data_IF_405165133500
#
_entry.id   IF_405165133500
#
_cell.length_a   1.000
_cell.length_b   1.000
_cell.length_c   1.000
_cell.angle_alpha   90.00
_cell.angle_beta   90.00
_cell.angle_gamma   90.00
#
_symmetry.space_group_name_H-M   'P 1'
#
loop_
_entity.id
_entity.type
_entity.pdbx_description
1 polymer ?
#
# COMPACT_ATOMS: atom_id res chain seq x y z
N UNK A 1 -20.69 -53.03 40.44
CA UNK A 1 -21.36 -51.65 40.27
C UNK A 1 -20.84 -50.50 41.00
N UNK A 2 -19.54 -50.29 41.19
CA UNK A 2 -18.63 -49.09 41.56
C UNK A 2 -18.54 -48.22 40.11
N UNK A 3 -18.11 -49.58 39.03
CA UNK A 3 -17.71 -48.28 37.54
C UNK A 3 -19.03 -47.94 37.30
N UNK A 4 -19.65 -48.52 37.56
CA UNK A 4 -21.35 -47.67 37.18
C UNK A 4 -21.74 -46.47 37.56
N UNK A 5 -21.60 -46.50 39.19
CA UNK A 5 -21.59 -44.73 39.17
C UNK A 5 -20.57 -44.22 39.24
N UNK A 6 -19.85 -44.50 39.21
CA UNK A 6 -18.21 -43.38 38.61
C UNK A 6 -18.77 -42.88 37.09
N UNK A 7 -19.19 -43.83 36.02
CA UNK A 7 -19.49 -43.41 34.44
C UNK A 7 -21.00 -42.43 34.67
N UNK A 8 -22.02 -42.89 35.70
CA UNK A 8 -23.36 -42.00 36.02
C UNK A 8 -22.94 -40.82 36.22
N UNK A 9 -21.61 -40.44 37.24
CA UNK A 9 -21.79 -39.61 38.03
C UNK A 9 -20.73 -38.32 37.14
N UNK A 10 -20.12 -39.23 35.95
CA UNK A 10 -19.51 -38.22 35.28
C UNK A 10 -20.19 -37.74 34.15
N UNK A 11 -21.17 -38.54 33.60
CA UNK A 11 -22.48 -38.21 32.83
C UNK A 11 -23.57 -37.23 33.22
N UNK A 12 -23.75 -36.93 34.93
CA UNK A 12 -24.46 -36.07 35.07
C UNK A 12 -23.81 -34.76 35.46
N UNK A 13 -22.37 -34.75 35.58
CA UNK A 13 -21.13 -33.64 35.79
C UNK A 13 -21.61 -32.85 34.10
N UNK A 14 -21.27 -33.59 33.00
CA UNK A 14 -21.46 -33.06 31.84
C UNK A 14 -22.49 -32.11 31.42
N UNK A 15 -23.57 -32.87 31.94
CA UNK A 15 -24.78 -32.40 31.67
C UNK A 15 -25.47 -31.01 32.23
N UNK A 16 -24.25 -30.61 33.69
CA UNK A 16 -24.64 -29.13 34.54
C UNK A 16 -23.96 -28.59 33.92
N UNK A 17 -23.01 -29.11 33.16
CA UNK A 17 -21.76 -28.02 32.51
C UNK A 17 -22.42 -27.66 31.35
N UNK A 18 -23.27 -28.01 30.35
CA UNK A 18 -23.83 -27.85 29.38
C UNK A 18 -24.83 -26.60 29.71
N UNK A 19 -25.98 -27.10 30.75
CA UNK A 19 -26.94 -26.74 31.33
C UNK A 19 -26.08 -24.98 31.65
N UNK A 20 -25.29 -24.50 32.03
CA UNK A 20 -24.57 -23.59 33.01
C UNK A 20 -23.94 -22.68 31.52
N UNK A 21 -23.36 -23.36 30.80
CA UNK A 21 -23.21 -22.31 29.53
C UNK A 21 -24.29 -22.40 28.53
N UNK A 22 -25.25 -22.96 28.68
CA UNK A 22 -26.38 -22.47 27.60
C UNK A 22 -27.15 -21.42 28.38
N UNK A 23 -27.16 -21.08 29.80
CA UNK A 23 -27.69 -19.97 30.72
C UNK A 23 -26.64 -18.48 31.06
N UNK A 24 -25.17 -18.94 30.39
CA UNK A 24 -24.96 -17.50 30.26
C UNK A 24 -24.91 -17.05 29.25
N UNK A 25 -25.29 -17.92 27.72
CA UNK A 25 -25.48 -17.20 26.17
C UNK A 25 -26.58 -16.83 26.69
N UNK A 26 -27.90 -17.42 27.31
CA UNK A 26 -28.87 -16.80 27.20
C UNK A 26 -28.99 -15.18 27.63
N UNK A 27 -28.22 -15.32 28.65
CA UNK A 27 -27.80 -13.75 29.63
C UNK A 27 -27.53 -13.07 28.84
N UNK A 28 -26.38 -13.59 27.92
CA UNK A 28 -25.76 -12.81 26.83
C UNK A 28 -26.43 -12.36 25.83
N UNK A 29 -27.88 -12.90 25.06
CA UNK A 29 -28.62 -12.86 24.17
C UNK A 29 -29.30 -11.65 24.84
N UNK A 30 -29.98 -11.78 26.53
CA UNK A 30 -30.27 -10.46 26.77
C UNK A 30 -29.94 -9.07 26.94
N UNK A 31 -28.76 -9.22 27.25
CA UNK A 31 -27.97 -7.98 27.30
C UNK A 31 -27.83 -7.62 25.53
N UNK A 32 -27.62 -8.37 24.80
CA UNK A 32 -27.56 -7.91 23.36
C UNK A 32 -29.10 -6.99 22.91
N UNK A 33 -29.71 -7.68 23.10
CA UNK A 33 -30.68 -7.19 22.96
C UNK A 33 -31.36 -6.04 23.31
N UNK A 34 -30.44 -5.66 24.48
CA UNK A 34 -30.94 -4.38 25.15
C UNK A 34 -29.80 -3.53 25.08
N UNK A 35 -29.49 -3.86 23.99
CA UNK A 35 -28.06 -2.99 23.10
C UNK A 35 -26.72 -3.01 24.58
N UNK A 36 -26.41 -3.91 25.26
CA UNK A 36 -25.39 -3.82 26.30
C UNK A 36 -24.49 -4.97 25.59
N UNK A 37 -23.62 -4.52 24.81
CA UNK A 37 -22.86 -5.68 23.53
C UNK A 37 -21.72 -5.65 24.35
N UNK A 38 -20.97 -4.96 25.42
CA UNK A 38 -20.10 -4.76 26.84
C UNK A 38 -20.40 -6.16 27.38
N UNK A 39 -21.97 -5.82 28.15
CA UNK A 39 -22.18 -6.74 29.01
C UNK A 39 -22.22 -8.85 28.64
N UNK A 40 -23.23 -7.93 27.03
CA UNK A 40 -23.38 -9.40 26.35
C UNK A 40 -22.25 -10.21 26.00
N UNK A 41 -20.86 -9.23 25.40
CA UNK A 41 -19.35 -9.98 25.39
C UNK A 41 -18.93 -10.50 26.93
N UNK A 42 -19.18 -10.32 27.96
CA UNK A 42 -19.01 -11.13 29.01
C UNK A 42 -19.18 -12.16 29.23
N UNK A 43 -20.59 -11.96 29.12
CA UNK A 43 -21.71 -13.32 29.37
C UNK A 43 -21.35 -14.41 28.08
N UNK A 44 -20.67 -13.88 26.66
CA UNK A 44 -20.78 -15.15 26.15
C UNK A 44 -19.56 -15.35 26.29
N UNK A 45 -18.42 -14.79 26.65
CA UNK A 45 -16.80 -15.48 27.00
C UNK A 45 -17.16 -16.27 28.40
N UNK A 46 -17.55 -15.66 29.61
CA UNK A 46 -17.89 -16.92 30.34
C UNK A 46 -18.38 -18.39 30.02
N UNK A 47 -19.45 -18.10 28.96
CA UNK A 47 -19.73 -19.38 27.95
C UNK A 47 -19.15 -20.37 27.91
N UNK A 48 -18.37 -19.43 26.86
CA UNK A 48 -16.68 -20.05 26.12
C UNK A 48 -16.05 -21.07 27.59
N UNK A 49 -15.49 -20.29 28.49
CA UNK A 49 -14.79 -20.24 29.12
C UNK A 49 -15.25 -22.12 29.78
N UNK A 50 -16.84 -21.98 29.88
CA UNK A 50 -17.23 -23.59 30.01
C UNK A 50 -17.40 -24.50 29.12
N UNK A 51 -17.72 -23.98 27.86
CA UNK A 51 -17.88 -24.92 26.76
C UNK A 51 -17.54 -24.02 25.15
N UNK A 52 -15.94 -24.15 25.42
CA UNK A 52 -15.48 -23.85 23.82
C UNK A 52 -15.94 -24.40 22.41
N UNK A 53 -16.51 -25.39 22.39
CA UNK A 53 -17.00 -25.77 21.79
C UNK A 53 -18.60 -25.31 20.97
N UNK A 54 -18.89 -24.10 21.49
CA UNK A 54 -20.04 -23.59 21.58
C UNK A 54 -19.98 -22.74 19.95
N UNK A 55 -20.88 -23.43 19.22
CA UNK A 55 -21.27 -22.32 18.45
C UNK A 55 -22.19 -21.10 18.67
N UNK A 56 -22.88 -21.17 19.36
CA UNK A 56 -23.54 -20.57 19.20
C UNK A 56 -23.01 -19.00 20.45
N UNK A 57 -22.13 -19.75 21.21
CA UNK A 57 -21.59 -18.64 21.37
C UNK A 57 -20.07 -17.87 21.19
N UNK A 58 -19.36 -18.26 20.30
CA UNK A 58 -18.63 -17.69 19.41
C UNK A 58 -19.56 -16.98 18.10
N UNK A 59 -20.53 -17.25 17.37
CA UNK A 59 -21.44 -16.74 16.72
C UNK A 59 -22.09 -14.96 17.18
N UNK A 60 -22.68 -15.63 18.53
CA UNK A 60 -23.23 -14.00 19.19
C UNK A 60 -21.98 -13.31 19.95
N UNK A 61 -20.83 -14.14 20.00
CA UNK A 61 -19.76 -12.89 20.78
C UNK A 61 -19.06 -12.34 19.36
N UNK A 62 -18.83 -12.65 18.50
CA UNK A 62 -18.92 -11.97 17.25
C UNK A 62 -19.58 -10.45 16.99
N UNK A 63 -21.01 -11.11 16.65
CA UNK A 63 -22.11 -10.42 16.75
C UNK A 63 -21.58 -8.90 17.97
N UNK A 64 -21.53 -9.49 18.95
CA UNK A 64 -21.12 -8.30 19.81
C UNK A 64 -20.30 -7.67 19.84
N UNK A 65 -19.30 -8.26 19.39
CA UNK A 65 -17.75 -7.53 19.18
C UNK A 65 -18.10 -6.40 17.83
N UNK A 66 -18.66 -6.60 16.81
CA UNK A 66 -19.07 -6.17 15.70
C UNK A 66 -19.79 -5.01 15.89
N UNK A 67 -20.32 -5.02 17.02
CA UNK A 67 -21.89 -3.87 17.31
C UNK A 67 -20.44 -2.73 18.45
N UNK A 68 -19.76 -3.12 18.70
CA UNK A 68 -18.74 -2.61 19.46
C UNK A 68 -17.45 -2.02 18.49
N UNK A 69 -17.69 -2.22 17.31
CA UNK A 69 -16.29 -1.57 16.22
C UNK A 69 -15.41 -2.49 16.52
N UNK A 70 -15.41 -3.69 17.47
CA UNK A 70 -14.50 -4.21 17.47
C UNK A 70 -14.02 -5.74 16.30
N UNK A 71 -13.63 -5.27 15.37
CA UNK A 71 -13.99 -5.96 14.20
C UNK A 71 -12.87 -6.73 13.86
N UNK A 72 -11.21 -6.75 14.04
CA UNK A 72 -10.47 -8.07 14.42
C UNK A 72 -11.03 -9.12 15.03
N UNK A 73 -11.38 -8.75 16.03
CA UNK A 73 -11.95 -10.32 17.19
C UNK A 73 -13.74 -10.70 16.99
N UNK A 74 -14.11 -9.66 16.41
CA UNK A 74 -15.26 -10.39 15.51
C UNK A 74 -14.98 -11.12 14.56
N UNK A 75 -13.89 -11.25 13.84
CA UNK A 75 -13.76 -11.79 12.51
C UNK A 75 -13.12 -13.42 13.24
N UNK A 76 -12.49 -12.97 14.37
CA UNK A 76 -11.90 -14.31 15.17
C UNK A 76 -12.89 -14.98 15.77
N UNK A 77 -14.09 -14.63 16.46
CA UNK A 77 -15.28 -15.18 16.79
C UNK A 77 -16.15 -16.06 15.67
N UNK A 78 -16.15 -15.30 14.67
CA UNK A 78 -16.99 -16.25 13.48
C UNK A 78 -15.85 -17.26 12.91
N UNK A 79 -15.02 -17.02 12.95
CA UNK A 79 -13.19 -18.06 12.24
C UNK A 79 -13.95 -19.48 12.82
N UNK A 80 -13.49 -19.12 14.11
CA UNK A 80 -14.11 -20.63 15.36
C UNK A 80 -15.97 -21.17 14.99
N UNK A 81 -16.32 -19.93 15.20
CA UNK A 81 -17.63 -20.88 14.83
C UNK A 81 -17.69 -21.53 13.70
N UNK A 82 -17.52 -21.11 12.65
CA UNK A 82 -16.98 -21.51 10.90
C UNK A 82 -16.41 -23.07 11.05
N UNK A 83 -15.48 -22.86 12.00
CA UNK A 83 -14.82 -24.20 12.43
C UNK A 83 -15.29 -25.15 12.73
N UNK A 84 -16.31 -24.94 13.87
CA UNK A 84 -16.97 -25.94 14.63
C UNK A 84 -17.88 -26.41 13.78
N UNK A 85 -19.33 -25.35 12.40
CA UNK A 85 -19.45 -26.33 12.10
C UNK A 85 -19.39 -27.11 10.98
N UNK A 86 -18.11 -26.41 10.40
CA UNK A 86 -17.41 -27.59 9.29
C UNK A 86 -17.01 -28.93 9.86
N UNK A 87 -16.53 -29.13 11.31
CA UNK A 87 -16.18 -30.33 11.97
C UNK A 87 -17.54 -31.27 12.06
N UNK A 88 -18.92 -30.46 12.39
CA UNK A 88 -20.02 -31.11 12.45
C UNK A 88 -20.50 -32.03 11.88
N UNK A 89 -21.43 -33.60 12.01
CA UNK A 89 -21.57 -34.29 11.25
C UNK A 89 -22.36 -33.99 10.19
N UNK A 90 -22.42 -34.22 9.11
CA UNK A 90 -23.11 -34.47 7.78
C UNK A 90 -24.55 -34.47 8.05
N UNK A 91 -25.19 -35.03 9.03
CA UNK A 91 -26.35 -35.78 9.22
C UNK A 91 -27.29 -34.41 9.05
N UNK A 92 -26.62 -33.19 9.54
CA UNK A 92 -27.40 -32.08 9.80
C UNK A 92 -27.05 -31.07 8.55
N UNK A 93 -26.84 -31.39 7.52
CA UNK A 93 -26.38 -30.28 6.60
C UNK A 93 -27.02 -29.30 5.96
N UNK A 94 -28.55 -29.33 5.70
CA UNK A 94 -29.13 -27.88 5.96
C UNK A 94 -29.07 -27.04 6.92
N UNK A 95 -29.22 -27.20 8.26
CA UNK A 95 -29.02 -26.50 9.40
C UNK A 95 -27.18 -26.02 9.48
N UNK A 96 -26.43 -26.79 9.59
CA UNK A 96 -24.96 -26.43 9.01
C UNK A 96 -25.04 -25.40 7.95
N UNK A 97 -25.97 -25.41 6.91
CA UNK A 97 -25.58 -24.37 5.72
C UNK A 97 -26.33 -23.52 5.96
N UNK A 98 -27.01 -23.34 6.87
CA UNK A 98 -27.35 -21.97 6.63
C UNK A 98 -26.97 -21.32 7.78
N UNK A 99 -26.40 -21.90 9.32
CA UNK A 99 -25.36 -21.29 9.92
C UNK A 99 -24.02 -20.94 9.30
N UNK A 100 -23.64 -21.53 8.69
CA UNK A 100 -22.41 -20.92 7.55
C UNK A 100 -22.56 -19.91 7.04
N UNK A 101 -23.96 -20.15 6.35
CA UNK A 101 -24.38 -18.83 5.52
C UNK A 101 -24.42 -17.67 6.17
N UNK A 102 -25.05 -17.47 7.33
CA UNK A 102 -24.92 -16.56 8.36
C UNK A 102 -24.19 -16.01 8.89
N UNK A 103 -23.00 -16.94 9.27
CA UNK A 103 -21.47 -16.43 9.58
C UNK A 103 -20.86 -15.72 8.66
N UNK A 104 -20.84 -16.37 7.01
CA UNK A 104 -20.47 -15.55 6.10
C UNK A 104 -20.80 -14.61 6.00
N UNK A 105 -22.20 -14.35 6.30
CA UNK A 105 -23.03 -12.85 5.95
C UNK A 105 -22.43 -11.86 6.94
N UNK A 106 -22.01 -12.53 7.93
CA UNK A 106 -22.03 -11.43 9.36
C UNK A 106 -20.08 -10.79 9.15
N UNK A 107 -19.33 -12.18 8.62
CA UNK A 107 -17.99 -11.34 8.06
C UNK A 107 -17.78 -11.05 7.13
N UNK A 108 -18.75 -11.11 6.07
CA UNK A 108 -18.72 -10.18 4.72
C UNK A 108 -19.23 -8.34 5.05
N UNK A 109 -20.17 -8.73 6.58
CA UNK A 109 -20.29 -6.92 7.05
C UNK A 109 -18.79 -6.48 8.28
N UNK A 110 -18.45 -7.30 8.68
CA UNK A 110 -17.47 -7.01 9.12
C UNK A 110 -16.10 -6.92 8.42
N UNK A 111 -15.84 -7.39 7.62
CA UNK A 111 -14.97 -7.57 6.17
C UNK A 111 -15.32 -5.50 5.65
N UNK A 112 -16.59 -5.95 5.52
CA UNK A 112 -17.07 -4.26 4.88
C UNK A 112 -16.53 -2.89 5.53
N UNK A 113 -16.91 -3.26 6.94
CA UNK A 113 -17.06 -2.37 7.64
C UNK A 113 -15.41 -1.64 7.58
N UNK A 114 -14.58 -2.54 7.36
CA UNK A 114 -12.98 -2.63 8.24
C UNK A 114 -12.70 -1.94 6.43
N UNK A 115 -13.53 -1.82 5.46
CA UNK A 115 -12.95 -1.62 4.20
C UNK A 115 -12.37 -2.22 3.26
N UNK A 116 -12.08 -3.53 3.82
CA UNK A 116 -11.33 -4.89 3.37
C UNK A 116 -12.56 -5.24 2.23
N UNK A 117 -13.07 -4.32 0.82
CA UNK A 117 -14.08 -4.42 0.14
C UNK A 117 -13.56 -6.45 -1.00
N UNK A 118 -12.65 -6.15 -1.12
CA UNK A 118 -12.08 -7.79 -1.64
C UNK A 118 -12.70 -9.00 -0.98
N UNK A 119 -12.33 -8.79 -0.17
CA UNK A 119 -12.21 -9.85 1.30
C UNK A 119 -14.15 -9.75 1.58
N UNK A 120 -14.76 -8.99 1.76
CA UNK A 120 -15.81 -8.72 1.79
C UNK A 120 -16.69 -9.57 0.73
N UNK A 121 -16.64 -9.68 -0.99
CA UNK A 121 -17.22 -9.88 -1.66
C UNK A 121 -16.68 -11.37 -1.59
N UNK A 122 -15.90 -11.88 -1.52
CA UNK A 122 -15.95 -13.42 -1.13
C UNK A 122 -16.18 -13.75 0.02
N UNK A 123 -16.48 -13.05 1.44
CA UNK A 123 -17.27 -13.46 2.25
C UNK A 123 -19.08 -14.04 1.79
N UNK A 124 -19.68 -12.69 1.31
CA UNK A 124 -20.76 -12.85 0.51
C UNK A 124 -21.17 -13.73 -0.20
N UNK A 125 -19.73 -13.97 -1.16
CA UNK A 125 -20.25 -14.75 -2.06
C UNK A 125 -20.66 -16.54 -1.46
N UNK A 126 -19.52 -16.83 -0.16
CA UNK A 126 -20.07 -17.58 0.43
C UNK A 126 -21.05 -17.91 0.55
N UNK A 127 -21.84 -17.12 1.52
CA UNK A 127 -23.20 -17.02 2.14
C UNK A 127 -24.09 -17.12 1.04
N UNK A 128 -24.20 -16.70 -0.45
CA UNK A 128 -24.84 -16.66 -0.99
C UNK A 128 -24.61 -18.30 -1.46
N UNK A 129 -23.44 -19.03 -1.66
CA UNK A 129 -23.40 -20.14 -2.07
C UNK A 129 -24.50 -21.22 -1.28
N UNK A 130 -24.67 -20.85 0.35
CA UNK A 130 -25.11 -22.12 1.19
C UNK A 130 -26.50 -21.46 0.99
N UNK A 131 -26.71 -20.20 0.66
CA UNK A 131 -28.03 -20.00 0.86
C UNK A 131 -28.12 -18.81 -0.64
N UNK A 132 -28.55 -19.25 -1.47
CA UNK A 132 -29.04 -18.66 -2.77
C UNK A 132 -30.09 -17.15 -2.71
N UNK A 133 -31.06 -17.48 -1.43
CA UNK A 133 -32.02 -16.80 -1.40
C UNK A 133 -32.27 -15.51 -0.59
N UNK A 134 -30.91 -15.28 -0.31
CA UNK A 134 -30.67 -14.26 0.86
C UNK A 134 -30.36 -12.82 0.49
N UNK A 135 -31.45 -12.11 -0.03
CA UNK A 135 -31.66 -10.75 -0.17
C UNK A 135 -30.82 -9.54 0.19
N UNK A 136 -30.53 -9.82 1.38
CA UNK A 136 -30.02 -9.27 2.06
C UNK A 136 -28.45 -8.86 1.87
N UNK A 137 -27.97 -10.11 1.52
CA UNK A 137 -26.78 -10.93 1.86
C UNK A 137 -26.35 -10.32 -0.08
N UNK A 138 -27.42 -10.53 -0.90
CA UNK A 138 -27.42 -10.01 -2.24
C UNK A 138 -26.95 -8.67 -2.64
N UNK A 139 -27.84 -7.79 -1.76
CA UNK A 139 -27.49 -6.38 -1.69
C UNK A 139 -26.21 -5.97 -1.14
N UNK A 140 -25.67 -6.70 -0.07
CA UNK A 140 -24.63 -6.19 0.30
C UNK A 140 -23.46 -6.56 -0.25
N UNK A 141 -23.63 -7.57 -1.04
CA UNK A 141 -22.54 -7.88 -1.54
C UNK A 141 -22.14 -7.18 -3.20
N UNK A 142 -23.23 -6.75 -3.93
CA UNK A 142 -23.48 -5.40 -5.03
C UNK A 142 -22.89 -4.31 -4.26
N UNK A 143 -22.96 -3.74 -3.24
CA UNK A 143 -22.56 -2.60 -2.54
C UNK A 143 -21.18 -3.01 -2.40
N UNK A 144 -20.73 -3.86 -1.84
CA UNK A 144 -19.54 -4.44 -1.69
C UNK A 144 -18.03 -4.07 -2.47
N UNK A 145 -19.21 -4.95 -4.07
CA UNK A 145 -18.53 -4.81 -5.24
C UNK A 145 -18.28 -3.36 -5.56
N UNK A 146 -19.26 -2.58 -5.49
CA UNK A 146 -19.09 -1.07 -6.14
C UNK A 146 -18.15 0.05 -5.51
N UNK A 147 -18.09 -0.58 -4.20
CA UNK A 147 -17.12 0.19 -3.44
C UNK A 147 -15.32 -0.16 -3.45
N UNK A 148 -15.07 -1.71 -3.78
CA UNK A 148 -14.03 -1.75 -4.60
C UNK A 148 -13.46 -1.30 -5.97
N UNK A 149 -14.66 -1.67 -6.94
CA UNK A 149 -14.39 -0.94 -8.11
C UNK A 149 -13.88 0.42 -7.88
N UNK A 150 -14.91 1.66 -7.03
CA UNK A 150 -14.39 2.78 -6.40
C UNK A 150 -12.72 2.55 -5.95
N UNK A 151 -12.31 1.80 -5.14
CA UNK A 151 -11.69 1.86 -3.92
C UNK A 151 -10.29 1.38 -5.51
N UNK A 152 -10.67 0.44 -6.15
CA UNK A 152 -9.42 0.29 -7.55
C UNK A 152 -8.95 1.68 -8.55
N UNK A 153 -10.23 2.67 -9.01
CA UNK A 153 -10.29 3.78 -9.69
C UNK A 153 -9.51 4.89 -8.98
N UNK A 154 -9.82 4.85 -7.25
CA UNK A 154 -9.00 5.79 -6.87
C UNK A 154 -7.54 5.90 -7.24
N UNK A 155 -7.06 4.36 -7.01
CA UNK A 155 -6.08 3.75 -6.55
C UNK A 155 -4.97 3.71 -8.14
N UNK A 156 -5.71 3.57 -9.15
CA UNK A 156 -5.54 3.81 -10.62
C UNK A 156 -4.83 5.20 -10.81
N UNK A 157 -5.79 6.30 -10.36
CA UNK A 157 -5.91 7.69 -10.67
C UNK A 157 -4.38 8.08 -9.89
N UNK A 158 -4.87 7.85 -8.88
CA UNK A 158 -3.52 7.87 -7.57
C UNK A 158 -1.74 7.66 -8.75
N UNK A 159 -1.70 6.77 -8.59
CA UNK A 159 -0.87 5.77 -9.68
C UNK A 159 -0.38 7.25 -11.32
N UNK A 160 -1.52 7.30 -11.66
CA UNK A 160 -1.41 7.74 -12.94
C UNK A 160 -0.88 9.53 -12.29
N UNK A 161 -1.38 9.86 -11.40
CA UNK A 161 -0.98 11.46 -10.83
C UNK A 161 0.40 11.32 -10.34
N UNK A 162 1.34 10.27 -9.74
CA UNK A 162 2.40 10.30 -9.78
C UNK A 162 3.53 10.00 -10.63
N UNK A 163 2.81 9.31 -11.65
CA UNK A 163 3.96 8.89 -12.66
C UNK A 163 4.13 10.29 -13.60
N UNK A 164 2.53 11.21 -14.25
CA UNK A 164 2.92 12.42 -14.04
C UNK A 164 3.86 13.34 -13.80
N UNK A 165 4.22 13.76 -12.24
CA UNK A 165 4.85 14.08 -11.44
C UNK A 165 6.22 13.64 -11.76
N UNK A 166 6.16 12.42 -12.27
CA UNK A 166 7.23 11.75 -11.92
C UNK A 166 8.15 12.27 -13.26
N UNK A 167 7.19 12.10 -14.33
CA UNK A 167 8.15 12.50 -16.02
C UNK A 167 8.45 13.91 -15.90
N UNK A 168 7.46 15.17 -15.52
CA UNK A 168 7.74 16.26 -15.06
C UNK A 168 8.92 16.71 -14.79
N UNK A 169 9.31 16.44 -13.71
CA UNK A 169 10.44 15.92 -13.04
C UNK A 169 11.51 16.22 -13.88
N UNK A 170 11.29 14.54 -14.39
CA UNK A 170 12.63 14.24 -14.83
C UNK A 170 13.08 15.05 -16.45
N UNK A 171 11.32 15.65 -17.40
CA UNK A 171 11.62 16.85 -17.95
C UNK A 171 12.65 18.01 -17.79
N UNK A 172 12.22 18.50 -16.47
CA UNK A 172 12.56 19.86 -15.68
C UNK A 172 14.17 19.70 -15.72
N UNK A 173 14.51 18.13 -15.20
CA UNK A 173 16.08 18.19 -14.81
C UNK A 173 16.98 17.89 -15.95
N UNK A 174 16.31 17.61 -17.04
CA UNK A 174 16.79 17.24 -18.40
C UNK A 174 16.86 18.43 -19.35
N UNK A 175 16.40 19.25 -19.24
CA UNK A 175 16.18 20.61 -19.60
C UNK A 175 17.39 21.45 -19.21
N UNK A 176 17.08 21.54 -17.51
CA UNK A 176 18.23 22.54 -16.63
C UNK A 176 19.77 21.66 -17.77
N UNK A 177 20.05 20.46 -16.79
CA UNK A 177 21.13 19.92 -17.94
C UNK A 177 21.72 20.04 -19.14
N UNK A 178 20.15 20.48 -20.11
CA UNK A 178 20.86 20.95 -21.36
C UNK A 178 20.81 22.70 -21.46
N UNK A 179 20.39 23.43 -20.53
CA UNK A 179 20.57 24.77 -20.56
C UNK A 179 22.07 25.15 -19.91
N UNK A 180 22.76 23.92 -19.14
CA UNK A 180 24.35 23.89 -18.24
C UNK A 180 25.35 23.80 -19.28
N UNK A 181 24.73 22.29 -19.99
CA UNK A 181 25.72 22.42 -21.00
C UNK A 181 25.86 23.54 -22.17
N UNK A 182 24.74 24.00 -22.80
CA UNK A 182 24.58 25.16 -23.68
C UNK A 182 25.84 26.44 -23.19
N UNK A 183 25.56 26.41 -22.19
CA UNK A 183 26.17 27.57 -21.49
C UNK A 183 27.97 27.21 -20.92
N UNK A 184 28.13 25.77 -20.99
CA UNK A 184 29.37 25.98 -20.78
C UNK A 184 30.11 25.60 -22.34
N UNK A 185 29.23 25.42 -23.38
CA UNK A 185 30.30 25.55 -24.59
C UNK A 185 30.02 27.08 -25.49
N UNK A 186 29.23 27.57 -24.73
CA UNK A 186 29.61 29.52 -25.41
C UNK A 186 30.40 29.73 -24.67
N UNK A 187 30.88 29.68 -23.39
CA UNK A 187 32.04 30.15 -22.34
C UNK A 187 33.48 29.33 -23.14
N UNK A 188 33.13 27.94 -23.40
CA UNK A 188 34.20 27.76 -24.02
C UNK A 188 34.56 28.06 -25.42
N UNK A 189 33.74 28.75 -26.58
CA UNK A 189 33.43 28.96 -27.08
C UNK A 189 34.27 30.34 -27.71
N UNK A 190 33.75 31.45 -26.34
CA UNK A 190 34.42 32.65 -26.09
C UNK A 190 35.67 32.51 -25.58
N UNK A 191 36.26 31.62 -24.52
CA UNK A 191 37.57 31.02 -24.52
C UNK A 191 38.43 31.25 -25.77
N UNK A 192 38.40 29.87 -26.78
CA UNK A 192 38.64 29.82 -28.04
C UNK A 192 39.16 31.06 -28.65
N UNK A 193 37.92 31.84 -29.02
CA UNK A 193 38.20 33.11 -29.58
C UNK A 193 39.03 33.92 -29.04
N UNK A 194 39.17 34.38 -27.93
CA UNK A 194 39.85 35.22 -27.09
C UNK A 194 41.23 34.65 -26.91
N UNK A 195 41.78 33.21 -27.32
CA UNK A 195 42.54 32.91 -27.78
C UNK A 195 43.48 33.32 -29.12
N UNK A 196 42.22 32.84 -30.22
CA UNK A 196 42.73 33.10 -31.37
C UNK A 196 43.06 34.36 -31.75
N UNK A 197 42.43 35.71 -31.01
CA UNK A 197 42.43 36.79 -31.01
C UNK A 197 43.99 37.17 -30.68
N UNK A 198 44.40 36.57 -29.77
CA UNK A 198 46.44 36.63 -28.85
C UNK A 198 46.77 36.27 -29.84
N UNK A 199 46.90 34.98 -30.10
CA UNK A 199 47.98 34.49 -30.97
C UNK A 199 48.17 35.07 -32.40
N UNK A 200 46.67 36.01 -32.57
CA UNK A 200 47.06 36.56 -33.98
C UNK A 200 47.55 37.80 -33.75
N UNK A 201 47.46 38.70 -32.37
CA UNK A 201 48.15 39.72 -32.02
C UNK A 201 49.60 39.39 -32.35
N UNK A 202 50.12 38.56 -31.69
CA UNK A 202 51.44 38.07 -31.19
C UNK A 202 51.89 37.54 -32.40
N UNK A 203 51.83 36.96 -33.49
CA UNK A 203 51.67 37.05 -34.64
C UNK A 203 51.80 38.01 -35.50
N UNK A 204 50.76 39.04 -35.46
CA UNK A 204 51.61 40.56 -35.89
C UNK A 204 52.52 41.00 -35.33
N UNK A 205 52.72 41.32 -34.44
CA UNK A 205 53.52 42.11 -33.65
C UNK A 205 54.99 41.37 -34.21
N UNK A 206 55.39 39.97 -34.21
CA UNK A 206 56.90 39.42 -34.75
C UNK A 206 56.85 39.48 -35.99
N UNK A 207 55.70 39.68 -36.87
CA UNK A 207 56.02 40.27 -37.85
C UNK A 207 56.68 41.78 -38.21
N UNK A 208 56.37 42.48 -37.47
CA UNK A 208 56.47 43.88 -37.50
C UNK A 208 57.57 44.19 -37.37
N UNK A 209 57.97 43.32 -35.57
CA UNK A 209 59.55 43.14 -35.64
C UNK A 209 60.46 42.65 -36.31
N UNK A 210 60.08 41.82 -36.99
CA UNK A 210 61.32 41.35 -38.16
C UNK A 210 60.86 42.46 -39.42
N UNK A 211 60.03 42.84 -39.59
CA UNK A 211 60.33 44.24 -41.03
C UNK A 211 60.83 45.20 -40.42
N UNK A 212 60.99 45.50 -38.92
CA UNK A 212 61.90 46.67 -38.40
C UNK A 212 63.22 46.61 -38.36
N UNK A 213 63.57 44.89 -37.74
CA UNK A 213 64.98 44.49 -37.76
C UNK A 213 65.41 44.65 -39.98
N UNK A 214 64.52 44.31 -40.63
CA UNK A 214 65.12 44.50 -41.88
C UNK A 214 65.46 45.83 -42.36
N UNK A 215 64.33 46.23 -41.85
CA UNK A 215 64.11 47.89 -41.97
C UNK A 215 65.42 48.65 -41.74
N UNK A 216 66.43 48.54 -40.41
CA UNK A 216 67.45 48.91 -39.77
C UNK A 216 68.72 48.23 -40.10
N UNK A 217 68.44 46.96 -40.69
CA UNK A 217 69.77 46.63 -41.88
C UNK A 217 70.05 46.77 -42.71
N UNK A 218 69.15 47.35 -43.46
CA UNK A 218 68.95 48.02 -44.68
C UNK A 218 69.72 49.10 -44.34
N UNK A 219 69.17 50.28 -43.75
CA UNK A 219 69.68 51.35 -42.95
C UNK A 219 71.33 51.52 -42.78
N UNK A 220 71.67 50.96 -41.93
CA UNK A 220 72.81 50.46 -41.48
C UNK A 220 73.78 50.13 -42.79
N UNK A 221 72.88 49.30 -43.76
CA UNK A 221 74.17 49.26 -45.24
C UNK A 221 74.37 50.03 -46.09
N UNK A 222 73.15 51.04 -46.23
CA UNK A 222 73.63 52.13 -46.83
C UNK A 222 74.21 53.54 -46.27
N UNK A 223 74.15 53.32 -44.92
CA UNK A 223 75.07 54.11 -44.07
C UNK A 223 76.72 54.00 -43.97
N UNK A 224 76.77 52.86 -44.04
CA UNK A 224 77.98 51.79 -44.29
C UNK A 224 78.11 52.09 -46.00
N UNK A 225 77.56 52.15 -46.44
CA UNK A 225 77.97 52.03 -48.33
C UNK A 225 78.55 53.70 -48.55
N UNK A 226 77.60 54.91 -47.87
CA UNK A 226 78.08 56.17 -47.72
C UNK A 226 79.28 56.24 -46.73
N UNK A 227 79.63 55.99 -45.99
CA UNK A 227 80.83 55.93 -45.33
C UNK A 227 82.37 55.62 -46.05
N UNK A 228 81.63 54.44 -46.89
CA UNK A 228 82.86 54.07 -48.10
C UNK A 228 83.19 54.50 -49.23
N UNK A 229 82.47 55.65 -49.46
CA UNK A 229 82.44 56.71 -51.17
C UNK A 229 82.99 57.75 -50.30
N UNK A 230 83.26 58.06 -49.05
CA UNK A 230 83.58 59.35 -48.79
C UNK A 230 85.07 59.22 -48.05
N UNK A 231 85.62 57.85 -48.13
CA UNK A 231 87.00 57.65 -47.92
C UNK A 231 87.34 57.24 -49.03
N UNK A 232 87.53 57.48 -50.51
CA UNK A 232 87.83 57.29 -51.51
C UNK A 232 88.07 58.57 -52.45
N UNK A 233 88.07 59.60 -51.47
CA UNK A 233 88.87 60.83 -52.15
C UNK A 233 89.46 61.60 -51.35
#
# INVERSE_FOLDING_TARGET
MRFIFTIISLCIASLLFAQQESSDVRRGNLQYNDSNYTEAEVNYRRGLEKNNQSFEAHFNLGDALFRQEKYPEALEQYAEAEKLLKADDKTRKEKVDSRLADTYHNMGNTLYAQQQYDKAVGAYQQSLRLNPKDNDTRYNLVKAMQQLQQQQQQQQNQNQEKNQQQNDSTQQQQQQEQQQQEQQNQQQQQQNEQQMDKETAEQILQALEQDEQETQEKLQRQQGKKRRVEKEW
#
